data_IF_819686637867
#
_entry.id   IF_819686637867
#
_cell.length_a   1.000
_cell.length_b   1.000
_cell.length_c   1.000
_cell.angle_alpha   90.00
_cell.angle_beta   90.00
_cell.angle_gamma   90.00
#
_symmetry.space_group_name_H-M   'P 1'
#
loop_
_entity.id
_entity.type
_entity.pdbx_description
1 polymer ?
#
# COMPACT_ATOMS: atom_id res chain seq x y z
N UNK A 1 -31.72 53.46 -0.71
CA UNK A 1 -32.40 52.67 0.29
C UNK A 1 -31.73 53.33 1.41
N UNK A 2 -32.52 54.08 2.09
CA UNK A 2 -32.41 54.66 3.46
C UNK A 2 -33.46 53.92 4.39
N UNK A 3 -32.77 53.28 5.45
CA UNK A 3 -34.00 52.37 6.44
C UNK A 3 -34.70 53.26 6.82
N UNK A 4 -35.69 53.25 7.77
CA UNK A 4 -36.41 53.85 8.89
C UNK A 4 -35.81 54.61 9.88
N UNK A 5 -34.64 54.65 10.08
CA UNK A 5 -34.13 55.48 10.71
C UNK A 5 -33.21 56.20 10.05
N UNK A 6 -32.90 56.41 8.35
CA UNK A 6 -32.44 57.80 8.05
C UNK A 6 -30.94 57.03 7.95
N UNK A 7 -30.27 56.09 8.07
CA UNK A 7 -29.44 55.28 7.70
C UNK A 7 -29.28 55.20 6.09
N UNK A 8 -27.73 55.64 5.41
CA UNK A 8 -27.87 54.45 3.83
C UNK A 8 -27.58 53.00 4.45
N UNK A 9 -28.88 52.17 3.36
CA UNK A 9 -28.36 50.99 3.44
C UNK A 9 -27.39 51.04 2.73
N UNK A 10 -26.30 49.59 3.43
CA UNK A 10 -25.16 49.61 2.47
C UNK A 10 -25.51 48.88 1.53
N UNK A 11 -25.97 48.75 0.62
CA UNK A 11 -25.54 47.62 -0.91
C UNK A 11 -24.75 46.20 -0.31
N UNK A 12 -25.67 45.56 -0.08
CA UNK A 12 -24.62 43.69 0.17
C UNK A 12 -23.81 43.92 -1.28
N UNK A 13 -22.60 43.85 -1.54
CA UNK A 13 -21.91 44.08 -2.79
C UNK A 13 -21.81 42.31 -2.88
N UNK A 14 -22.22 41.69 -4.12
CA UNK A 14 -22.31 40.56 -4.46
C UNK A 14 -20.92 40.24 -5.00
N UNK A 15 -20.29 38.79 -5.11
CA UNK A 15 -18.90 38.52 -5.76
C UNK A 15 -19.29 38.96 -7.03
N UNK A 16 -18.15 39.03 -7.85
CA UNK A 16 -18.36 39.06 -9.27
C UNK A 16 -17.95 37.88 -10.08
N UNK A 17 -18.23 37.47 -11.35
CA UNK A 17 -18.38 36.37 -11.98
C UNK A 17 -16.62 36.20 -11.99
N UNK A 18 -16.04 36.90 -12.36
CA UNK A 18 -14.48 36.96 -12.60
C UNK A 18 -13.68 36.75 -11.30
N UNK A 19 -14.24 36.97 -10.23
CA UNK A 19 -13.55 36.68 -8.96
C UNK A 19 -14.06 35.28 -8.61
N UNK A 20 -15.12 34.63 -9.16
CA UNK A 20 -15.52 33.20 -9.02
C UNK A 20 -14.63 32.60 -10.19
N UNK A 21 -14.41 33.10 -11.34
CA UNK A 21 -13.27 31.91 -12.10
C UNK A 21 -12.16 32.63 -11.88
N UNK A 22 -11.38 33.56 -10.79
CA UNK A 22 -10.06 33.23 -10.28
C UNK A 22 -9.69 32.21 -9.43
N UNK A 23 -10.95 32.45 -8.64
CA UNK A 23 -10.91 31.11 -7.36
C UNK A 23 -11.46 29.46 -7.91
N UNK A 24 -11.89 29.56 -9.01
CA UNK A 24 -12.13 28.27 -9.90
C UNK A 24 -10.53 28.26 -10.14
N UNK A 25 -9.66 29.08 -11.26
CA UNK A 25 -8.77 28.83 -11.33
C UNK A 25 -7.64 28.43 -10.57
N UNK A 26 -7.26 29.10 -9.04
CA UNK A 26 -6.42 28.80 -8.14
C UNK A 26 -6.39 26.94 -7.35
N UNK A 27 -8.02 27.01 -7.51
CA UNK A 27 -8.24 25.55 -7.12
C UNK A 27 -7.88 24.53 -7.88
N UNK A 28 -8.17 24.60 -9.03
CA UNK A 28 -7.83 24.13 -10.15
C UNK A 28 -6.27 23.27 -10.26
N UNK A 29 -5.25 24.80 -10.08
CA UNK A 29 -4.01 24.04 -9.64
C UNK A 29 -3.44 23.49 -8.54
N UNK A 30 -3.91 23.90 -7.71
CA UNK A 30 -3.90 23.43 -6.49
C UNK A 30 -3.84 21.75 -6.18
N UNK A 31 -5.29 21.83 -6.56
CA UNK A 31 -6.13 20.25 -6.75
C UNK A 31 -4.83 19.15 -7.68
N UNK A 32 -4.56 20.23 -8.94
CA UNK A 32 -3.75 19.16 -9.50
C UNK A 32 -2.09 18.88 -8.86
N UNK A 33 -1.89 19.44 -8.07
CA UNK A 33 -0.37 19.22 -6.69
C UNK A 33 -0.85 17.91 -6.18
N UNK A 34 -1.69 18.84 -5.48
CA UNK A 34 -2.05 17.84 -4.50
C UNK A 34 -3.36 16.27 -4.12
N UNK A 35 -3.60 16.13 -5.82
CA UNK A 35 -4.50 15.03 -5.70
C UNK A 35 -3.37 13.59 -5.94
N UNK A 36 -2.15 13.95 -6.30
CA UNK A 36 -1.35 12.80 -6.71
C UNK A 36 -0.59 12.91 -5.82
N UNK A 37 -0.17 13.84 -4.72
CA UNK A 37 0.05 14.18 -3.69
C UNK A 37 0.02 13.02 -2.97
N UNK A 38 -0.75 13.23 -1.79
CA UNK A 38 -1.94 12.86 -1.10
C UNK A 38 -2.16 11.20 -1.34
N UNK A 39 -2.32 10.88 -2.52
CA UNK A 39 -1.76 9.77 -3.20
C UNK A 39 -1.12 8.48 -2.71
N UNK A 40 0.20 9.27 -3.28
CA UNK A 40 1.74 8.92 -2.51
C UNK A 40 1.72 8.56 -1.31
N UNK A 41 1.14 9.62 -0.25
CA UNK A 41 1.31 9.69 0.47
C UNK A 41 0.17 8.62 1.85
N UNK A 42 -0.97 8.14 1.25
CA UNK A 42 -1.79 7.25 1.55
C UNK A 42 -1.08 5.76 1.13
N UNK A 43 -0.47 5.90 -0.42
CA UNK A 43 0.26 4.20 -0.47
C UNK A 43 1.51 4.06 0.48
N UNK A 44 2.25 5.23 1.13
CA UNK A 44 3.30 4.96 1.85
C UNK A 44 2.39 4.36 3.04
N UNK A 45 1.68 4.82 4.07
CA UNK A 45 0.74 4.88 5.31
C UNK A 45 0.51 3.21 4.69
N UNK A 46 -0.35 2.39 4.01
CA UNK A 46 -0.50 1.02 3.94
C UNK A 46 0.14 0.53 3.76
N UNK A 47 1.60 0.21 2.96
CA UNK A 47 2.44 -0.43 3.18
C UNK A 47 2.80 -1.54 4.16
N UNK A 48 2.90 -1.21 5.39
CA UNK A 48 2.71 -1.34 6.91
C UNK A 48 1.86 -2.46 6.76
N UNK A 49 0.83 -2.51 6.13
CA UNK A 49 0.15 -3.95 6.57
C UNK A 49 0.62 -4.70 5.84
N UNK A 50 1.12 -4.87 4.27
CA UNK A 50 1.26 -5.97 3.81
C UNK A 50 2.49 -6.54 4.17
N UNK A 51 3.91 -5.60 4.43
CA UNK A 51 5.06 -5.94 4.73
C UNK A 51 4.69 -6.29 6.74
N UNK A 52 3.66 -6.41 7.53
CA UNK A 52 3.35 -7.04 8.71
C UNK A 52 2.56 -8.68 8.10
N UNK A 53 1.52 -8.52 7.45
CA UNK A 53 1.62 -10.05 6.81
C UNK A 53 2.79 -10.79 6.61
N UNK A 54 3.61 -10.44 5.24
CA UNK A 54 4.70 -10.95 5.17
C UNK A 54 5.70 -11.44 6.39
N UNK A 55 5.74 -10.64 7.35
CA UNK A 55 6.51 -11.16 8.69
C UNK A 55 5.99 -12.08 9.01
N UNK A 56 4.37 -11.54 9.63
CA UNK A 56 3.76 -13.49 10.38
C UNK A 56 3.88 -14.28 9.59
N UNK A 57 3.80 -14.46 8.17
CA UNK A 57 4.09 -15.45 7.46
C UNK A 57 5.41 -15.97 7.35
N UNK A 58 6.19 -15.24 6.97
CA UNK A 58 7.83 -15.52 7.33
C UNK A 58 7.70 -16.23 8.80
N UNK A 59 7.65 -15.77 9.74
CA UNK A 59 7.60 -16.68 11.28
C UNK A 59 7.04 -17.74 11.72
N UNK A 60 5.78 -17.74 10.69
CA UNK A 60 4.27 -19.38 10.85
C UNK A 60 5.42 -19.79 9.80
N UNK A 61 6.16 -19.79 8.90
CA UNK A 61 7.24 -21.02 7.79
C UNK A 61 8.29 -21.03 8.63
N UNK A 62 9.24 -19.99 9.06
CA UNK A 62 9.98 -20.85 10.18
C UNK A 62 9.48 -22.13 11.48
N UNK A 63 8.24 -21.37 11.86
CA UNK A 63 7.81 -22.48 12.90
C UNK A 63 7.58 -23.87 12.50
N UNK A 64 6.78 -24.03 11.19
CA UNK A 64 6.59 -24.88 10.15
C UNK A 64 8.13 -26.05 10.10
N UNK A 65 8.80 -24.98 9.38
CA UNK A 65 10.02 -25.63 9.06
C UNK A 65 10.41 -26.39 10.44
N UNK A 66 10.60 -25.94 11.46
CA UNK A 66 11.35 -26.19 13.20
C UNK A 66 10.36 -27.67 13.49
N UNK A 67 9.46 -27.95 12.88
CA UNK A 67 8.50 -29.45 13.34
C UNK A 67 8.50 -30.17 12.33
N UNK A 68 8.42 -29.65 10.78
CA UNK A 68 8.37 -30.44 9.59
C UNK A 68 9.87 -30.87 8.79
N UNK A 69 11.06 -29.66 9.21
CA UNK A 69 12.13 -30.02 8.75
C UNK A 69 11.61 -29.35 6.60
N UNK A 70 10.70 -28.71 6.46
CA UNK A 70 10.38 -28.31 5.51
C UNK A 70 9.55 -27.25 5.58
N UNK A 71 9.72 -26.38 4.26
CA UNK A 71 8.42 -25.31 4.33
C UNK A 71 7.30 -25.41 3.83
N UNK A 72 6.01 -24.88 3.93
CA UNK A 72 4.77 -25.60 3.52
C UNK A 72 4.16 -24.71 2.18
N UNK A 73 3.47 -24.62 1.71
CA UNK A 73 2.51 -23.94 0.55
C UNK A 73 1.30 -23.43 1.38
N UNK A 74 0.47 -22.37 1.32
CA UNK A 74 -0.70 -21.73 1.53
C UNK A 74 -1.56 -22.75 0.36
N UNK A 75 -1.58 -23.44 -0.02
CA UNK A 75 -2.31 -24.72 -0.28
C UNK A 75 -1.95 -26.07 0.27
N UNK A 76 -3.29 -26.12 1.10
CA UNK A 76 -3.19 -27.56 1.55
C UNK A 76 -1.98 -28.34 2.63
N UNK A 77 -1.84 -27.29 2.99
CA UNK A 77 -0.30 -27.40 4.38
C UNK A 77 -1.34 -27.48 5.32
N UNK A 78 -1.32 -28.42 6.41
CA UNK A 78 -2.41 -28.04 7.22
C UNK A 78 -0.66 -27.58 8.49
N UNK A 79 -1.29 -26.42 9.41
CA UNK A 79 -0.60 -25.67 10.76
C UNK A 79 -0.34 -24.39 10.33
N UNK A 80 -0.20 -23.88 8.89
CA UNK A 80 0.44 -22.62 8.75
C UNK A 80 -0.51 -21.48 9.21
N UNK A 81 -1.92 -21.64 9.12
CA UNK A 81 -2.77 -20.95 9.45
C UNK A 81 -3.43 -19.94 8.57
N UNK A 82 -3.12 -20.17 7.27
CA UNK A 82 -3.55 -19.20 6.47
C UNK A 82 -3.95 -19.44 5.49
N UNK A 83 -5.43 -19.04 5.18
CA UNK A 83 -5.75 -18.52 3.72
C UNK A 83 -5.13 -19.03 2.08
N UNK A 84 -5.13 -18.96 1.32
CA UNK A 84 -4.85 -18.91 -0.23
C UNK A 84 -5.43 -18.01 -0.97
N UNK A 85 -5.36 -17.24 -1.70
CA UNK A 85 -4.65 -16.09 -0.80
C UNK A 85 -5.09 -15.98 0.31
N UNK A 86 -3.61 -15.38 0.92
CA UNK A 86 -3.77 -14.73 2.90
C UNK A 86 -4.15 -13.26 2.11
N UNK A 87 -5.18 -12.90 2.81
CA UNK A 87 -5.62 -11.42 2.82
C UNK A 87 -4.88 -10.49 4.15
N UNK A 88 -4.14 -9.04 4.06
CA UNK A 88 -3.61 -8.42 5.20
C UNK A 88 -4.92 -7.93 5.90
N UNK A 89 -4.68 -7.11 6.94
CA UNK A 89 -5.96 -7.53 8.06
C UNK A 89 -6.58 -5.87 7.86
N UNK A 90 -6.01 -5.21 7.40
CA UNK A 90 -6.42 -3.99 6.75
C UNK A 90 -7.07 -4.14 4.95
N UNK A 91 -6.89 -5.33 4.60
CA UNK A 91 -7.32 -5.47 3.40
C UNK A 91 -6.82 -4.79 1.78
N UNK A 92 -5.59 -4.50 2.16
CA UNK A 92 -4.57 -3.97 1.08
C UNK A 92 -3.99 -4.74 0.33
N UNK A 93 -3.73 -5.79 0.83
CA UNK A 93 -2.68 -6.80 0.09
C UNK A 93 -3.32 -7.97 0.16
N UNK A 94 -3.51 -8.87 -0.98
CA UNK A 94 -3.28 -10.43 -1.11
C UNK A 94 -1.96 -11.24 -1.17
N UNK A 95 -1.63 -11.93 -0.15
CA UNK A 95 -0.58 -12.95 -0.25
C UNK A 95 -0.60 -13.90 -0.78
N UNK A 96 0.87 -14.55 -1.50
CA UNK A 96 0.88 -15.85 -1.87
C UNK A 96 2.01 -16.36 -1.50
N UNK A 97 2.30 -17.75 -0.93
CA UNK A 97 3.80 -18.22 -0.70
C UNK A 97 3.78 -19.00 -1.98
N UNK A 98 5.14 -19.27 -2.24
CA UNK A 98 6.12 -20.41 -3.17
C UNK A 98 6.58 -20.29 -3.08
N UNK A 99 6.71 -22.47 -2.67
CA UNK A 99 8.08 -22.97 -2.04
C UNK A 99 8.84 -23.67 -2.81
N UNK A 100 9.53 -23.56 -3.31
CA UNK A 100 10.84 -24.74 -4.19
C UNK A 100 11.96 -25.18 -3.73
N UNK A 101 12.65 -25.72 -3.97
CA UNK A 101 13.29 -26.69 -3.71
C UNK A 101 14.90 -26.01 -3.53
N UNK A 102 15.88 -26.38 -2.86
CA UNK A 102 16.60 -25.37 -2.80
C UNK A 102 18.15 -26.12 -4.37
N UNK A 103 18.66 -25.15 -4.32
CA UNK A 103 19.44 -25.81 -5.67
C UNK A 103 20.49 -27.19 -5.72
N UNK A 104 20.27 -27.60 -4.37
CA UNK A 104 20.85 -29.35 -4.24
C UNK A 104 19.42 -30.46 -4.25
N UNK A 105 18.54 -29.74 -4.81
CA UNK A 105 17.13 -30.57 -4.97
C UNK A 105 16.22 -30.86 -3.80
N UNK A 106 16.84 -30.78 -2.76
CA UNK A 106 15.87 -30.69 -1.51
C UNK A 106 14.82 -29.79 -1.56
N UNK A 107 13.67 -30.80 -1.91
CA UNK A 107 11.92 -30.17 -1.93
C UNK A 107 11.49 -29.25 -0.72
N UNK A 108 11.27 -28.44 -1.19
CA UNK A 108 10.87 -27.37 0.15
C UNK A 108 11.54 -26.83 0.89
N UNK A 109 12.91 -26.54 0.65
CA UNK A 109 13.69 -25.77 1.71
C UNK A 109 14.16 -24.24 1.43
N UNK A 110 13.12 -23.81 0.54
CA UNK A 110 13.05 -22.26 0.07
C UNK A 110 11.69 -21.96 -0.14
N UNK A 111 11.36 -20.67 0.93
CA UNK A 111 10.28 -20.07 0.27
C UNK A 111 10.39 -18.71 0.10
N UNK A 112 8.93 -18.28 -0.72
CA UNK A 112 9.51 -17.06 -1.06
C UNK A 112 7.53 -16.43 -0.75
N UNK A 113 7.43 -15.47 0.21
CA UNK A 113 5.95 -15.00 0.46
C UNK A 113 6.12 -13.57 -0.29
N UNK A 114 4.76 -13.83 -1.00
CA UNK A 114 4.57 -12.50 -2.07
C UNK A 114 3.58 -11.66 -1.54
N UNK A 115 3.54 -10.42 -1.06
CA UNK A 115 2.22 -9.41 -1.15
C UNK A 115 1.95 -8.56 -2.19
N UNK A 116 1.03 -9.24 -3.08
CA UNK A 116 -0.09 -8.20 -4.48
C UNK A 116 -0.50 -6.79 -3.79
N UNK A 117 -0.29 -5.81 -4.01
CA UNK A 117 -1.10 -5.05 -3.57
C UNK A 117 -2.20 -4.74 -4.15
N UNK A 118 -4.04 -4.98 -3.89
CA UNK A 118 -5.15 -4.42 -4.02
C UNK A 118 -6.08 -3.32 -3.93
N UNK A 119 -6.68 -3.31 -4.89
CA UNK A 119 -7.36 -2.38 -5.26
C UNK A 119 -7.06 -0.48 -5.28
N UNK A 120 -7.26 0.12 -4.49
CA UNK A 120 -6.50 1.75 -4.62
C UNK A 120 -4.99 1.55 -4.47
N UNK A 121 -4.30 0.39 -3.81
CA UNK A 121 -3.30 -0.09 -3.48
C UNK A 121 -2.14 -0.47 -4.52
N UNK A 122 -2.90 -0.81 -5.69
CA UNK A 122 -2.04 -1.39 -6.83
C UNK A 122 -1.83 -0.29 -7.71
N UNK A 123 -1.67 0.76 -7.51
CA UNK A 123 -1.02 2.13 -8.08
C UNK A 123 -0.14 2.44 -6.92
N UNK A 124 0.51 1.43 -6.23
CA UNK A 124 1.70 2.23 -5.78
C UNK A 124 2.96 1.75 -6.39
N UNK A 125 4.25 2.59 -6.45
CA UNK A 125 4.89 2.60 -7.06
C UNK A 125 6.04 1.29 -6.53
N UNK A 126 5.89 0.79 -5.05
CA UNK A 126 6.35 -0.34 -4.71
C UNK A 126 5.84 -1.85 -5.34
N UNK A 127 4.78 -2.21 -5.88
CA UNK A 127 4.06 -3.43 -6.28
C UNK A 127 4.23 -4.28 -5.44
N UNK A 128 4.62 -5.22 -5.96
CA UNK A 128 4.81 -6.45 -4.89
C UNK A 128 5.68 -6.14 -3.91
N UNK A 129 5.62 -7.11 -3.03
CA UNK A 129 6.59 -6.74 -1.71
C UNK A 129 6.97 -8.04 -2.08
N UNK A 130 8.00 -8.58 -0.98
CA UNK A 130 8.25 -10.08 -1.14
C UNK A 130 9.35 -10.00 0.03
N UNK A 131 9.20 -11.00 0.58
CA UNK A 131 10.46 -11.78 1.56
C UNK A 131 10.93 -13.28 1.55
N UNK A 132 11.63 -13.69 1.70
CA UNK A 132 12.31 -14.97 1.46
C UNK A 132 12.46 -15.72 2.70
N UNK A 133 13.03 -16.67 2.90
CA UNK A 133 13.67 -17.38 4.07
C UNK A 133 14.80 -17.35 4.31
N UNK A 134 15.75 -16.48 3.55
CA UNK A 134 17.55 -15.99 3.85
C UNK A 134 17.04 -14.76 4.53
N UNK A 135 15.48 -14.01 4.54
CA UNK A 135 15.23 -12.69 4.85
C UNK A 135 15.49 -11.47 3.92
N UNK A 136 15.88 -11.87 2.48
CA UNK A 136 15.87 -10.64 1.69
C UNK A 136 14.28 -9.96 0.99
N UNK A 137 14.33 -9.08 1.21
CA UNK A 137 12.96 -8.47 0.98
C UNK A 137 12.90 -7.56 -0.42
N UNK A 138 12.27 -7.81 -1.08
CA UNK A 138 12.16 -7.04 -2.33
C UNK A 138 10.87 -6.16 -2.46
N UNK A 139 10.75 -4.61 -3.53
CA UNK A 139 12.16 -4.50 -4.12
C UNK A 139 13.32 -4.14 -2.93
N UNK A 140 14.36 -4.31 -3.66
CA UNK A 140 15.49 -3.47 -2.80
C UNK A 140 15.59 -2.02 -2.59
N UNK A 141 15.81 -1.78 -1.60
CA UNK A 141 15.72 -0.36 -1.25
C UNK A 141 16.66 0.47 -2.23
N UNK A 142 17.83 0.03 -2.75
CA UNK A 142 18.35 0.75 -4.00
C UNK A 142 17.90 0.31 -5.28
N UNK A 143 16.54 0.26 -5.44
CA UNK A 143 15.97 -0.48 -7.18
C UNK A 143 14.89 1.13 -6.65
N UNK A 144 15.64 1.89 -7.90
CA UNK A 144 15.31 3.48 -7.63
C UNK A 144 13.44 2.80 -9.00
N UNK A 145 13.30 2.25 -9.26
CA UNK A 145 12.23 1.92 -10.08
C UNK A 145 10.89 1.89 -9.58
N UNK A 146 11.37 1.05 -8.12
CA UNK A 146 10.04 0.64 -7.54
C UNK A 146 9.66 1.81 -6.40
N UNK A 147 11.59 2.29 -5.70
CA UNK A 147 10.93 3.43 -4.56
C UNK A 147 11.47 5.14 -5.01
N UNK A 148 10.43 5.15 -6.33
CA UNK A 148 9.99 6.45 -6.57
C UNK A 148 9.44 7.30 -5.63
N UNK A 149 8.19 6.54 -5.08
CA UNK A 149 7.50 7.41 -4.11
C UNK A 149 8.12 7.14 -2.38
N UNK A 150 9.63 6.52 -2.41
CA UNK A 150 10.03 6.43 -0.72
C UNK A 150 10.10 4.61 -0.85
N UNK A 151 11.03 4.60 0.26
CA UNK A 151 11.62 2.91 0.55
C UNK A 151 9.93 2.11 0.75
N UNK A 152 10.51 1.44 -0.08
CA UNK A 152 8.67 0.08 0.10
C UNK A 152 9.16 -0.95 1.57
N UNK A 153 9.92 -1.08 1.91
CA UNK A 153 10.37 -1.95 3.15
C UNK A 153 10.98 -0.99 4.48
#
# INVERSE_FOLDING_TARGET
>A
MIDDHGNPVSGQRGFTMIELMIVVVIIAVLAAIAIPAYGRYAYRARRPDGQQLLLQIANAQERYYATNNQYGSLSGTPGLGYANPAISEKGYYSAQIQVEADPAGNSSAVFVATATPIGAQARDACSALSISNAGVKLPAASDANFNTNGHCW
#
